data_IF_462289280974
#
_entry.id   IF_462289280974
#
_cell.length_a   1.000
_cell.length_b   1.000
_cell.length_c   1.000
_cell.angle_alpha   90.00
_cell.angle_beta   90.00
_cell.angle_gamma   90.00
#
_symmetry.space_group_name_H-M   'P 1'
#
loop_
_entity.id
_entity.type
_entity.pdbx_description
1 polymer ?
#
# COMPACT_ATOMS: atom_id res chain seq x y z
N UNK A 1 -5.16 -14.04 5.42
CA UNK A 1 -4.25 -14.14 4.70
C UNK A 1 -2.95 -13.31 4.69
N UNK A 2 -1.94 -13.27 4.72
CA UNK A 2 -0.92 -12.00 4.47
C UNK A 2 -0.41 -12.45 2.86
N UNK A 3 -0.56 -11.14 1.44
CA UNK A 3 -0.26 -11.29 0.36
C UNK A 3 0.98 -10.28 0.10
N UNK A 4 1.47 -10.06 -0.93
CA UNK A 4 3.12 -9.76 -1.59
C UNK A 4 2.77 -9.32 -3.07
N UNK A 5 2.38 -8.06 -3.22
CA UNK A 5 2.52 -7.25 -4.66
C UNK A 5 3.58 -6.90 -5.04
N UNK A 6 4.98 -7.89 -5.43
CA UNK A 6 6.26 -6.93 -5.46
C UNK A 6 6.53 -6.91 -7.31
N UNK A 7 8.13 -6.37 -7.22
CA UNK A 7 8.45 -6.21 -8.68
C UNK A 7 8.84 -5.66 -9.21
N UNK A 8 9.58 -5.21 -9.95
CA UNK A 8 9.85 -4.07 -11.43
C UNK A 8 8.51 -3.53 -12.19
N UNK A 9 7.75 -4.50 -12.49
CA UNK A 9 6.68 -4.32 -13.57
C UNK A 9 5.83 -3.57 -13.16
N UNK A 10 4.90 -2.61 -13.89
CA UNK A 10 3.91 -2.39 -13.68
C UNK A 10 2.40 -3.07 -12.99
N UNK A 11 1.69 -2.49 -12.18
CA UNK A 11 0.26 -3.60 -11.81
C UNK A 11 0.28 -3.44 -10.38
N UNK A 12 1.16 -3.59 -9.52
CA UNK A 12 0.88 -3.85 -7.90
C UNK A 12 -0.04 -2.54 -7.44
N UNK A 13 0.19 -1.80 -7.44
CA UNK A 13 -0.95 -0.97 -6.93
C UNK A 13 -2.23 -1.19 -7.61
N UNK A 14 -2.50 -1.25 -9.12
CA UNK A 14 -3.72 -1.61 -9.50
C UNK A 14 -4.45 -2.76 -9.63
N UNK A 15 -3.21 -3.87 -8.84
CA UNK A 15 -4.26 -5.37 -8.45
C UNK A 15 -4.30 -5.25 -6.50
N UNK A 16 -4.30 -4.27 -6.48
CA UNK A 16 -4.24 -4.23 -4.61
C UNK A 16 -5.63 -3.43 -4.82
N UNK A 17 -5.76 -2.41 -5.69
CA UNK A 17 -7.06 -1.40 -6.07
C UNK A 17 -8.10 -1.98 -6.39
N UNK A 18 -7.70 -3.64 -7.72
CA UNK A 18 -9.13 -4.02 -8.14
C UNK A 18 -9.16 -5.45 -7.27
N UNK A 19 -8.94 -5.47 -6.25
CA UNK A 19 -8.91 -6.71 -4.83
C UNK A 19 -9.56 -5.63 -3.79
N UNK A 20 -9.30 -4.31 -3.75
CA UNK A 20 -10.44 -3.68 -2.84
C UNK A 20 -11.65 -3.65 -3.25
N UNK A 21 -11.89 -3.44 -4.74
CA UNK A 21 -13.07 -3.00 -5.50
C UNK A 21 -13.95 -4.23 -5.09
N UNK A 22 -13.37 -5.28 -5.58
CA UNK A 22 -13.81 -6.58 -5.51
C UNK A 22 -14.29 -6.90 -3.84
N UNK A 23 -13.61 -6.58 -3.31
CA UNK A 23 -14.28 -6.53 -1.48
C UNK A 23 -15.35 -5.38 -1.39
N UNK A 24 -15.24 -4.39 -1.90
CA UNK A 24 -16.78 -3.49 -1.41
C UNK A 24 -17.37 -4.35 -2.24
N UNK A 25 -17.54 -4.94 -3.39
CA UNK A 25 -18.52 -5.27 -4.26
C UNK A 25 -19.73 -6.32 -3.20
N UNK A 26 -18.46 -7.02 -1.90
CA UNK A 26 -18.80 -7.89 -1.31
C UNK A 26 -19.19 -7.30 0.13
N UNK A 27 -19.15 -6.38 0.18
CA UNK A 27 -19.28 -5.16 1.75
C UNK A 27 -18.56 -5.55 2.58
N UNK A 28 -17.00 -6.15 2.11
CA UNK A 28 -16.09 -5.65 3.01
C UNK A 28 -15.39 -4.44 3.37
N UNK A 29 -15.36 -4.40 4.37
CA UNK A 29 -14.77 -3.26 5.11
C UNK A 29 -13.04 -3.16 4.43
N UNK A 30 -12.93 -1.88 4.03
CA UNK A 30 -11.20 -1.95 3.50
C UNK A 30 -10.97 -0.86 4.16
N UNK A 31 -9.72 -0.59 4.73
CA UNK A 31 -8.43 -0.13 4.83
C UNK A 31 -7.57 0.25 4.22
N UNK A 32 -7.40 1.51 3.41
CA UNK A 32 -6.22 1.72 1.86
C UNK A 32 -5.30 2.72 2.60
N UNK A 33 -4.23 2.24 2.49
CA UNK A 33 -2.88 2.99 2.97
C UNK A 33 -2.39 2.99 2.15
N UNK A 34 -2.07 4.81 1.87
CA UNK A 34 -0.19 4.43 0.50
C UNK A 34 0.45 5.47 1.13
N UNK A 35 1.60 4.78 1.25
CA UNK A 35 2.92 5.13 1.55
C UNK A 35 3.32 5.97 0.17
N UNK A 36 4.72 6.86 0.79
CA UNK A 36 5.45 7.81 -0.14
C UNK A 36 4.62 8.95 -0.87
N UNK A 37 3.11 8.97 -0.40
CA UNK A 37 2.02 9.94 -1.22
C UNK A 37 1.61 10.73 -0.20
N UNK A 38 1.50 11.95 -0.68
CA UNK A 38 0.39 13.03 0.20
C UNK A 38 0.27 14.27 -1.19
N UNK A 39 -0.16 13.60 -2.04
CA UNK A 39 -1.08 14.07 -3.23
C UNK A 39 -2.63 13.75 -4.15
N UNK A 40 -3.16 14.45 -4.10
CA UNK A 40 -3.94 14.09 -5.03
C UNK A 40 -3.71 13.14 -6.10
N UNK A 41 -4.63 11.93 -6.45
CA UNK A 41 -4.51 10.90 -7.06
C UNK A 41 -5.70 10.41 -7.65
N UNK A 42 -5.98 9.32 -8.66
CA UNK A 42 -7.22 9.32 -9.20
C UNK A 42 -7.89 8.15 -8.39
N UNK A 43 -7.20 7.09 -7.37
CA UNK A 43 -7.50 6.32 -6.35
C UNK A 43 -7.72 6.76 -5.36
N UNK A 44 -7.69 8.61 -4.82
CA UNK A 44 -7.46 8.58 -3.68
C UNK A 44 -9.13 9.22 -4.10
N UNK A 45 -9.04 9.69 -5.19
CA UNK A 45 -10.73 10.66 -5.65
C UNK A 45 -11.47 9.58 -5.81
N UNK A 46 -11.34 8.48 -6.20
CA UNK A 46 -12.35 7.35 -6.55
C UNK A 46 -12.64 6.85 -5.27
N UNK A 47 -11.68 6.39 -3.88
CA UNK A 47 -11.57 5.84 -2.96
C UNK A 47 -12.47 6.77 -1.64
N UNK A 48 -12.31 8.08 -1.79
CA UNK A 48 -13.36 8.79 -1.27
C UNK A 48 -14.19 9.44 -1.96
N UNK A 49 -15.01 9.04 -3.07
CA UNK A 49 -16.29 9.18 -3.56
C UNK A 49 -17.34 7.32 -3.32
N UNK A 50 -16.34 6.38 -3.43
CA UNK A 50 -16.92 5.65 -2.97
C UNK A 50 -17.47 5.52 -1.49
N UNK A 51 -16.41 5.87 -0.51
CA UNK A 51 -16.76 6.26 0.76
C UNK A 51 -17.76 7.23 1.16
N UNK A 52 -18.12 8.39 0.36
CA UNK A 52 -19.40 9.36 0.20
C UNK A 52 -20.39 8.89 -0.15
N UNK A 53 -20.65 7.57 -1.00
CA UNK A 53 -21.45 6.65 -1.47
C UNK A 53 -22.10 5.49 -0.51
N UNK A 54 -21.51 5.64 0.66
CA UNK A 54 -21.94 4.32 1.93
C UNK A 54 -20.87 2.86 1.25
N UNK A 55 -19.97 2.87 0.62
CA UNK A 55 -18.89 2.25 0.64
C UNK A 55 -18.90 1.98 1.82
N UNK A 56 -18.01 0.98 2.53
CA UNK A 56 -17.43 -0.03 4.00
C UNK A 56 -15.83 0.59 3.40
N UNK A 57 -15.13 1.63 2.78
CA UNK A 57 -14.09 1.88 2.63
C UNK A 57 -12.94 3.27 3.51
N UNK A 58 -12.13 3.03 3.44
CA UNK A 58 -11.34 4.01 4.94
C UNK A 58 -9.90 4.07 4.01
N UNK A 59 -9.89 5.68 3.57
CA UNK A 59 -8.64 5.75 2.70
C UNK A 59 -7.81 6.78 3.56
N UNK A 60 -6.57 6.28 3.37
CA UNK A 60 -5.33 7.39 3.85
C UNK A 60 -4.00 7.11 3.60
N UNK A 61 -3.18 8.48 3.13
CA UNK A 61 -2.32 8.68 2.42
C UNK A 61 -0.56 9.22 3.71
N UNK A 62 0.59 8.48 3.61
CA UNK A 62 0.98 9.04 4.55
C UNK A 62 2.26 9.26 3.70
N UNK A 63 2.83 10.28 3.27
CA UNK A 63 4.19 10.84 2.93
C UNK A 63 3.72 12.51 2.21
N UNK A 64 4.47 13.01 1.48
CA UNK A 64 4.73 14.56 1.12
C UNK A 64 3.66 15.11 -0.08
N UNK A 65 3.69 16.49 -0.25
CA UNK A 65 3.39 16.44 -1.63
C UNK A 65 4.61 16.74 -2.86
N UNK A 66 5.57 16.22 -2.17
CA UNK A 66 6.54 16.00 -3.23
C UNK A 66 7.08 14.69 -3.40
N UNK A 67 8.02 14.08 -4.22
CA UNK A 67 7.89 12.55 -4.18
C UNK A 67 9.60 12.85 -3.24
N UNK A 68 9.33 11.59 -2.29
CA UNK A 68 10.70 11.35 -1.33
C UNK A 68 11.67 10.70 -1.69
N UNK A 69 12.58 11.04 -1.89
CA UNK A 69 14.01 10.82 -2.60
C UNK A 69 14.33 9.04 -1.55
N UNK A 70 14.30 7.85 -1.91
CA UNK A 70 14.25 6.51 -1.34
C UNK A 70 15.64 6.48 -0.51
N UNK A 71 16.90 6.81 -1.69
CA UNK A 71 18.10 6.16 -0.96
C UNK A 71 18.74 7.95 0.41
N UNK A 72 17.99 8.76 0.14
CA UNK A 72 18.69 10.13 0.99
C UNK A 72 17.37 10.32 1.27
N UNK A 73 16.34 10.10 2.10
CA UNK A 73 15.02 10.84 2.59
C UNK A 73 15.38 11.92 3.79
N UNK A 74 14.50 12.93 3.86
CA UNK A 74 14.75 13.69 4.92
C UNK A 74 14.17 13.08 6.09
N UNK A 75 14.95 14.02 7.41
CA UNK A 75 14.08 13.37 8.61
C UNK A 75 12.95 13.33 8.64
N UNK A 76 12.15 14.76 8.10
CA UNK A 76 11.19 15.00 7.98
C UNK A 76 9.94 13.96 7.09
N UNK A 77 10.69 13.20 5.96
CA UNK A 77 10.01 11.93 4.95
C UNK A 77 10.37 11.02 6.32
N UNK A 78 11.03 10.61 6.73
CA UNK A 78 10.96 9.48 7.50
C UNK A 78 9.64 9.41 8.61
N UNK A 79 10.04 10.58 9.43
CA UNK A 79 8.55 10.99 10.25
C UNK A 79 7.34 10.40 9.59
N UNK A 80 7.03 11.39 8.82
CA UNK A 80 6.01 11.27 8.01
C UNK A 80 5.87 9.63 7.75
N UNK A 81 6.60 8.99 6.94
CA UNK A 81 5.79 7.76 6.98
C UNK A 81 5.48 7.02 7.95
N UNK A 82 6.19 7.19 9.42
CA UNK A 82 6.79 6.65 10.28
C UNK A 82 5.45 6.36 10.94
N UNK A 83 4.72 8.16 11.37
CA UNK A 83 3.83 8.69 11.95
C UNK A 83 2.46 8.06 10.79
N UNK A 84 2.66 7.73 9.72
CA UNK A 84 1.40 7.18 9.00
C UNK A 84 1.37 6.18 9.32
N UNK A 85 2.38 5.00 9.40
CA UNK A 85 2.47 3.93 9.45
C UNK A 85 1.21 3.34 11.39
N UNK A 86 2.07 4.34 11.93
CA UNK A 86 1.67 3.96 13.15
C UNK A 86 -0.33 4.55 13.67
N UNK A 87 -0.30 5.69 13.00
CA UNK A 87 -1.75 6.11 12.21
C UNK A 87 -2.58 5.03 11.74
N UNK A 88 -1.87 4.28 10.69
CA UNK A 88 -2.58 3.10 9.80
C UNK A 88 -2.93 2.01 11.05
N UNK A 89 -1.76 1.73 11.87
CA UNK A 89 -2.47 0.78 12.50
C UNK A 89 -3.39 0.73 13.78
N UNK A 90 -3.50 1.97 13.83
CA UNK A 90 -4.54 2.38 15.14
C UNK A 90 -5.87 2.63 14.40
N UNK A 91 -6.24 2.95 13.17
CA UNK A 91 -7.24 3.03 12.49
C UNK A 91 -7.24 1.89 12.28
N UNK A 92 -7.01 0.33 11.98
CA UNK A 92 -7.17 -0.85 11.87
C UNK A 92 -7.92 -1.49 13.33
N UNK A 93 -7.36 -0.96 14.34
CA UNK A 93 -7.78 -1.78 15.44
C UNK A 93 -9.12 -0.76 15.52
N UNK A 94 -9.42 0.43 15.11
CA UNK A 94 -10.62 1.11 15.25
C UNK A 94 -12.10 0.23 14.61
N UNK A 95 -11.57 0.43 13.14
CA UNK A 95 -12.58 -0.24 11.95
C UNK A 95 -12.52 -1.17 12.27
N UNK A 96 -11.59 -2.02 12.64
CA UNK A 96 -11.95 -3.32 12.07
C UNK A 96 -11.86 -4.44 10.86
N UNK A 97 -11.32 -3.56 9.93
CA UNK A 97 -11.69 -3.91 8.85
C UNK A 97 -11.28 -5.11 8.21
N UNK A 98 -12.57 -5.39 7.09
CA UNK A 98 -11.96 -7.24 6.76
C UNK A 98 -10.61 -6.92 6.23
N UNK A 99 -10.09 -6.00 5.07
CA UNK A 99 -9.04 -6.16 4.01
C UNK A 99 -8.26 -5.15 4.78
N UNK A 100 -6.98 -5.16 4.82
CA UNK A 100 -5.86 -3.69 4.51
C UNK A 100 -5.00 -3.69 3.73
N UNK A 101 -5.10 -2.87 3.25
CA UNK A 101 -3.66 -2.60 1.81
C UNK A 101 -3.11 -1.23 2.56
N UNK A 102 -1.24 -1.89 2.39
CA UNK A 102 -0.83 -1.20 2.78
C UNK A 102 0.39 -0.90 1.48
N UNK A 103 0.08 0.34 1.15
CA UNK A 103 0.33 0.65 -0.57
C UNK A 103 1.90 1.02 -0.63
N UNK A 104 3.18 0.86 -1.16
CA UNK A 104 4.66 0.95 -1.16
C UNK A 104 5.02 0.51 -0.06
N UNK A 105 4.39 0.12 1.15
CA UNK A 105 5.09 -0.30 2.39
C UNK A 105 6.31 -0.67 1.97
N UNK A 106 6.39 -1.55 1.32
CA UNK A 106 8.05 -2.36 0.62
C UNK A 106 8.86 -1.42 0.54
N UNK A 107 8.53 -0.55 0.16
CA UNK A 107 9.91 0.35 -0.07
C UNK A 107 10.52 1.31 1.49
N UNK A 108 9.17 1.51 2.27
CA UNK A 108 9.35 1.80 3.02
C UNK A 108 10.28 1.07 4.12
N UNK A 109 10.15 -0.61 4.07
CA UNK A 109 10.98 -1.44 4.85
C UNK A 109 12.42 -1.40 3.52
N UNK A 110 12.61 -1.60 2.50
CA UNK A 110 13.68 -2.07 2.07
C UNK A 110 14.80 -0.32 2.22
N UNK A 111 14.60 0.33 2.58
CA UNK A 111 15.18 1.54 2.80
C UNK A 111 15.04 1.91 3.89
N UNK A 112 14.75 0.91 5.02
CA UNK A 112 14.77 1.04 6.74
C UNK A 112 14.28 2.11 7.55
N UNK A 113 13.04 2.47 6.63
CA UNK A 113 12.12 3.84 7.31
C UNK A 113 11.33 3.15 8.13
N UNK A 114 10.76 2.30 8.02
CA UNK A 114 10.37 1.55 8.63
C UNK A 114 10.62 0.12 9.16
N UNK A 115 10.73 -0.06 10.53
CA UNK A 115 11.61 -1.42 11.58
C UNK A 115 10.46 -2.47 10.95
N UNK A 116 11.23 -3.38 10.65
CA UNK A 116 10.77 -4.59 9.88
C UNK A 116 10.18 -5.97 11.44
N UNK A 117 10.94 -5.39 12.30
CA UNK A 117 10.52 -6.57 13.65
C UNK A 117 9.26 -5.90 14.03
N UNK A 118 9.03 -5.00 14.43
CA UNK A 118 7.60 -3.85 14.30
C UNK A 118 6.55 -3.96 13.00
N UNK A 119 6.73 -4.16 11.82
CA UNK A 119 5.85 -4.86 10.74
C UNK A 119 5.06 -5.90 11.37
N UNK A 120 6.37 -7.13 11.12
CA UNK A 120 6.03 -8.57 12.03
C UNK A 120 5.26 -8.69 12.85
N UNK A 121 5.30 -7.96 14.22
CA UNK A 121 4.20 -8.18 15.05
C UNK A 121 2.72 -7.50 14.73
N UNK A 122 3.22 -6.03 14.22
CA UNK A 122 1.43 -5.98 13.02
C UNK A 122 0.61 -7.14 12.36
N UNK A 123 1.75 -7.54 11.46
CA UNK A 123 0.84 -8.80 10.81
C UNK A 123 0.57 -10.20 11.48
N UNK A 124 1.03 -10.12 12.51
CA UNK A 124 0.87 -11.31 13.77
C UNK A 124 -0.22 -10.59 13.71
N UNK A 125 -1.05 -9.93 14.22
CA UNK A 125 -1.63 -9.37 15.31
C UNK A 125 -2.91 -9.17 14.15
N UNK A 126 -2.57 -9.04 13.39
CA UNK A 126 -4.45 -8.93 11.69
C UNK A 126 -4.30 -9.99 11.98
N UNK A 127 -3.21 -11.08 11.37
CA UNK A 127 -3.76 -12.39 11.15
C UNK A 127 -4.85 -13.45 12.41
N UNK A 128 -4.20 -12.73 13.52
CA UNK A 128 -5.29 -13.33 14.51
C UNK A 128 -6.52 -12.71 14.60
N UNK A 129 -6.87 -11.46 14.12
CA UNK A 129 -8.19 -10.56 13.86
C UNK A 129 -8.86 -11.06 12.60
N UNK A 130 -8.50 -12.20 11.68
CA UNK A 130 -8.48 -12.51 10.58
C UNK A 130 -9.04 -11.61 9.57
N UNK A 131 -7.98 -10.90 9.23
CA UNK A 131 -7.70 -9.16 8.59
C UNK A 131 -7.02 -9.84 7.42
N UNK A 132 -7.20 -9.74 6.20
CA UNK A 132 -6.74 -9.79 5.09
C UNK A 132 -5.77 -8.95 4.41
N UNK A 133 -4.69 -9.32 4.23
CA UNK A 133 -3.30 -8.12 4.86
C UNK A 133 -2.45 -8.13 3.58
N UNK A 134 -2.72 -6.94 2.58
CA UNK A 134 -1.87 -7.24 1.04
C UNK A 134 -0.86 -5.67 1.28
N UNK A 135 0.43 -5.94 0.92
CA UNK A 135 1.37 -5.09 1.14
C UNK A 135 2.00 -4.97 -0.20
N UNK A 136 2.24 -3.75 -0.82
CA UNK A 136 2.64 -3.55 -2.46
C UNK A 136 3.93 -3.01 -2.38
N UNK A 137 4.78 -2.74 -3.46
CA UNK A 137 5.93 -2.26 -3.64
C UNK A 137 7.08 -3.19 -3.84
N UNK A 138 7.91 -2.32 -4.34
CA UNK A 138 9.49 -3.11 -4.86
C UNK A 138 10.27 -3.38 -3.65
N UNK A 139 11.08 -4.00 -4.15
CA UNK A 139 12.20 -4.88 -2.96
C UNK A 139 11.26 -5.27 -1.56
N UNK A 140 10.25 -6.00 -1.77
CA UNK A 140 9.94 -6.94 -0.37
C UNK A 140 10.79 -7.29 -0.05
N UNK A 141 11.33 -7.57 1.47
CA UNK A 141 11.96 -8.08 2.54
C UNK A 141 12.24 -9.68 2.69
N UNK A 142 12.91 -10.75 2.38
CA UNK A 142 13.04 -11.86 1.96
C UNK A 142 11.76 -12.43 3.45
N UNK A 143 12.23 -11.87 4.17
CA UNK A 143 11.51 -12.18 5.71
C UNK A 143 10.23 -11.93 5.53
N UNK A 144 9.77 -11.01 4.95
CA UNK A 144 8.35 -10.95 4.62
C UNK A 144 7.96 -11.89 3.14
N UNK A 145 8.47 -12.22 2.55
CA UNK A 145 8.61 -13.41 1.20
C UNK A 145 8.24 -14.94 1.87
N UNK A 146 8.98 -14.91 3.23
CA UNK A 146 8.71 -16.53 3.67
C UNK A 146 7.39 -16.77 4.77
N UNK A 147 7.31 -15.32 5.22
CA UNK A 147 6.15 -15.66 5.92
C UNK A 147 4.43 -15.15 5.22
N UNK A 148 4.78 -14.44 3.93
CA UNK A 148 3.16 -14.43 3.19
C UNK A 148 2.71 -15.81 2.53
N UNK A 149 1.20 -15.70 2.48
CA UNK A 149 0.56 -16.66 2.25
C UNK A 149 0.76 -16.42 0.43
N UNK A 150 0.90 -15.83 -0.28
CA UNK A 150 0.72 -15.25 -1.01
C UNK A 150 1.74 -14.00 -2.23
N UNK A 151 2.91 -14.95 -2.66
CA UNK A 151 3.50 -13.09 -3.49
C UNK A 151 3.32 -13.40 -5.05
N UNK A 152 2.92 -12.50 -5.37
CA UNK A 152 3.46 -12.48 -7.00
C UNK A 152 4.16 -11.26 -7.01
N UNK A 153 4.92 -11.81 -8.17
CA UNK A 153 6.49 -10.92 -8.90
C UNK A 153 5.99 -10.35 -10.07
N UNK A 154 5.27 -8.91 -9.69
CA UNK A 154 5.54 -8.70 -11.41
C UNK A 154 6.69 -7.81 -11.83
N UNK A 155 7.00 -9.09 -13.14
CA UNK A 155 8.10 -8.61 -14.35
C UNK A 155 7.75 -7.71 -15.22
N UNK A 156 8.83 -6.77 -15.07
CA UNK A 156 8.92 -5.88 -16.02
C UNK A 156 9.18 -6.23 -17.86
N UNK A 157 8.41 -7.13 -18.79
CA UNK A 157 8.63 -8.00 -19.29
C UNK A 157 8.74 -6.64 -20.86
N UNK A 158 8.14 -5.67 -20.80
CA UNK A 158 7.88 -4.58 -21.60
C UNK A 158 7.16 -3.30 -21.06
N UNK A 159 7.58 -2.10 -20.99
CA UNK A 159 7.34 -0.58 -20.48
C UNK A 159 7.04 0.36 -21.43
N UNK A 160 6.16 0.80 -21.91
CA UNK A 160 6.31 1.92 -22.79
C UNK A 160 7.14 3.22 -22.60
N UNK A 161 7.11 3.54 -21.22
CA UNK A 161 8.42 4.09 -20.31
C UNK A 161 9.82 4.03 -21.05
N UNK A 162 10.10 2.71 -21.66
CA UNK A 162 11.05 2.45 -22.03
C UNK A 162 11.72 3.09 -23.44
N UNK A 163 10.30 3.37 -24.31
CA UNK A 163 10.15 4.07 -25.63
C UNK A 163 10.03 5.68 -25.22
N UNK A 164 9.91 5.96 -24.36
CA UNK A 164 10.09 7.54 -23.94
C UNK A 164 8.44 8.10 -23.73
N UNK A 165 7.84 7.00 -23.23
CA UNK A 165 6.51 7.67 -22.99
C UNK A 165 6.40 8.25 -21.46
N UNK A 166 5.47 9.13 -21.18
CA UNK A 166 5.73 10.03 -20.20
C UNK A 166 4.39 9.71 -19.22
N UNK A 167 4.19 9.47 -18.21
CA UNK A 167 3.20 9.26 -17.52
C UNK A 167 1.91 10.03 -17.79
N UNK A 168 1.10 9.74 -17.96
CA UNK A 168 -0.45 9.79 -18.46
C UNK A 168 -1.46 9.84 -17.06
N UNK A 169 -2.34 10.80 -17.28
CA UNK A 169 -3.76 11.26 -16.38
C UNK A 169 -4.56 9.90 -16.45
N UNK A 170 -4.66 9.08 -15.72
CA UNK A 170 -5.80 8.11 -15.74
C UNK A 170 -5.25 6.62 -15.71
N UNK A 171 -3.48 6.94 -16.16
CA UNK A 171 -2.81 5.44 -16.56
C UNK A 171 -1.76 5.28 -15.56
N UNK A 172 -1.29 6.15 -15.61
CA UNK A 172 0.26 6.29 -14.47
C UNK A 172 -0.15 7.08 -12.68
N UNK A 173 -1.29 7.84 -12.75
CA UNK A 173 -1.76 8.82 -12.06
C UNK A 173 -3.13 9.27 -12.25
#
# INVERSE_FOLDING_TARGET
>A
MFHIYTGAGKGKTTAALGLTLRALGWRKRVLFVQFFKGIETGEKIMLEYLASQGFPVSFMQAGRKYFIPLEKPRHEDVEVIRKGFNLAVKKVRILKPDIVVFDEINLALAYNILDLNSIMKVISELEKANVEIIFTGRYAPKELVEVADLVTNMVKVKHYFDKGVKARRGIEY
#
